data_IF_488761180582
#
_entry.id   IF_488761180582
#
_cell.length_a   1.000
_cell.length_b   1.000
_cell.length_c   1.000
_cell.angle_alpha   90.00
_cell.angle_beta   90.00
_cell.angle_gamma   90.00
#
_symmetry.space_group_name_H-M   'P 1'
#
loop_
_entity.id
_entity.type
_entity.pdbx_description
1 polymer ?
#
# COMPACT_ATOMS: atom_id res chain seq x y z
N UNK A 1 -18.84 -8.81 -13.84
CA UNK A 1 -18.06 -9.97 -14.52
C UNK A 1 -16.98 -10.09 -12.95
N UNK A 2 -16.48 -11.11 -13.09
CA UNK A 2 -15.53 -11.38 -11.54
C UNK A 2 -14.06 -10.26 -11.59
N UNK A 3 -13.69 -9.96 -10.65
CA UNK A 3 -12.40 -9.16 -11.03
C UNK A 3 -11.47 -9.76 -11.82
N UNK A 4 -10.60 -9.44 -12.07
CA UNK A 4 -9.19 -9.84 -13.68
C UNK A 4 -8.31 -9.75 -12.37
N UNK A 5 -7.48 -10.50 -11.87
CA UNK A 5 -6.11 -10.25 -11.33
C UNK A 5 -5.27 -10.28 -12.56
N UNK A 6 -4.69 -9.03 -13.48
CA UNK A 6 -4.11 -8.54 -14.30
C UNK A 6 -2.79 -7.75 -14.39
N UNK A 7 -3.09 -7.47 -12.77
CA UNK A 7 -2.24 -6.15 -12.56
C UNK A 7 -1.58 -6.34 -10.74
N UNK A 8 -0.53 -5.78 -10.63
CA UNK A 8 -0.02 -5.50 -9.30
C UNK A 8 1.25 -4.03 -9.12
N UNK A 9 0.36 -3.18 -8.31
CA UNK A 9 0.53 -1.92 -8.02
C UNK A 9 1.44 -2.20 -7.10
N UNK A 10 2.15 -2.72 -6.23
CA UNK A 10 2.58 -2.12 -4.85
C UNK A 10 4.10 -3.35 -5.13
N UNK A 11 5.00 -3.31 -5.56
CA UNK A 11 6.39 -3.80 -5.33
C UNK A 11 7.64 -3.21 -4.81
N UNK A 12 8.33 -3.81 -4.37
CA UNK A 12 9.54 -3.65 -4.08
C UNK A 12 10.83 -4.29 -4.84
N UNK A 13 11.97 -3.37 -5.20
CA UNK A 13 13.30 -4.15 -5.63
C UNK A 13 13.94 -4.18 -4.47
N UNK A 14 15.58 -4.76 -4.67
CA UNK A 14 16.25 -4.68 -3.76
C UNK A 14 16.87 -3.11 -3.30
N UNK A 15 16.21 -2.44 -4.05
CA UNK A 15 16.70 -0.88 -3.42
C UNK A 15 16.13 -0.67 -2.06
N UNK A 16 14.97 -1.14 -2.02
CA UNK A 16 14.44 -0.91 -0.68
C UNK A 16 14.71 -1.16 0.55
N UNK A 17 15.11 -0.65 1.73
CA UNK A 17 16.22 -0.95 2.47
C UNK A 17 15.28 -2.29 3.43
N UNK A 18 14.36 -2.81 3.54
CA UNK A 18 13.31 -3.80 4.03
C UNK A 18 13.57 -5.21 3.08
N UNK A 19 14.02 -4.78 2.12
CA UNK A 19 14.33 -6.09 0.95
C UNK A 19 15.99 -6.47 1.08
N UNK A 20 15.83 -7.87 1.57
CA UNK A 20 17.28 -8.62 1.82
C UNK A 20 17.81 -9.25 0.41
N UNK A 21 16.91 -9.84 -0.94
CA UNK A 21 16.88 -10.24 -1.50
C UNK A 21 17.38 -9.80 -2.62
N UNK A 22 19.35 -9.75 -2.92
CA UNK A 22 19.70 -9.05 -3.96
C UNK A 22 19.11 -9.65 -5.46
N UNK A 23 18.51 -10.78 -5.70
CA UNK A 23 17.95 -11.12 -6.66
C UNK A 23 16.45 -10.48 -7.08
N UNK A 24 16.15 -9.70 -6.33
CA UNK A 24 14.29 -8.48 -6.53
C UNK A 24 14.90 -7.50 -7.27
N UNK A 25 16.01 -7.51 -8.42
CA UNK A 25 15.82 -6.71 -9.48
C UNK A 25 14.43 -6.18 -10.19
N UNK A 26 14.81 -5.13 -10.83
CA UNK A 26 13.50 -4.99 -11.51
C UNK A 26 13.17 -5.68 -13.15
N UNK A 27 14.32 -6.14 -13.26
CA UNK A 27 14.19 -7.25 -14.44
C UNK A 27 13.55 -8.93 -14.03
N UNK A 28 14.00 -9.21 -12.72
CA UNK A 28 13.04 -10.46 -11.80
C UNK A 28 11.98 -10.27 -11.63
N UNK A 29 11.61 -9.06 -11.47
CA UNK A 29 9.74 -8.84 -10.58
C UNK A 29 9.25 -8.74 -12.60
N UNK A 30 9.76 -8.06 -13.31
CA UNK A 30 9.11 -8.20 -14.60
C UNK A 30 8.98 -9.72 -15.23
N UNK A 31 9.87 -10.74 -15.01
CA UNK A 31 9.81 -11.90 -15.46
C UNK A 31 9.22 -12.68 -14.66
N UNK A 32 8.81 -12.00 -13.32
CA UNK A 32 7.74 -13.50 -12.42
C UNK A 32 6.56 -12.83 -12.42
N UNK A 33 6.24 -11.43 -12.88
CA UNK A 33 4.96 -10.71 -13.35
C UNK A 33 4.17 -11.12 -14.54
N UNK A 34 5.34 -11.87 -15.45
CA UNK A 34 4.98 -11.87 -16.81
C UNK A 34 4.36 -13.54 -16.76
N UNK A 35 5.30 -14.45 -15.97
CA UNK A 35 4.76 -15.88 -15.81
C UNK A 35 3.41 -15.77 -14.94
N UNK A 36 3.18 -14.62 -14.01
CA UNK A 36 1.65 -14.56 -13.45
C UNK A 36 0.73 -13.99 -14.85
N UNK A 37 1.33 -13.88 -15.59
CA UNK A 37 0.46 -13.18 -16.91
C UNK A 37 -0.39 -12.02 -16.32
N UNK A 38 0.57 -10.84 -15.50
CA UNK A 38 0.16 -9.83 -15.34
C UNK A 38 -0.08 -8.56 -16.68
N UNK A 39 -0.42 -7.55 -16.94
CA UNK A 39 -0.30 -7.17 -17.77
C UNK A 39 0.03 -5.73 -17.44
N UNK A 40 -0.10 -5.08 -15.91
CA UNK A 40 0.29 -4.23 -15.34
C UNK A 40 0.84 -4.03 -13.93
N UNK A 41 2.49 -3.45 -14.09
CA UNK A 41 3.04 -3.77 -13.10
C UNK A 41 3.46 -2.61 -12.21
N UNK A 42 4.06 -2.42 -10.88
CA UNK A 42 4.37 -0.60 -10.75
C UNK A 42 5.27 -0.78 -9.71
N UNK A 43 6.39 -0.43 -9.83
CA UNK A 43 7.88 -0.25 -9.05
C UNK A 43 7.47 0.61 -7.76
N UNK A 44 7.42 0.38 -6.39
CA UNK A 44 7.25 1.44 -5.98
C UNK A 44 7.82 1.13 -4.23
N UNK A 45 9.21 0.97 -4.64
CA UNK A 45 10.19 1.47 -3.83
C UNK A 45 9.95 2.14 -3.08
N UNK A 46 10.24 2.51 -1.65
CA UNK A 46 10.14 3.03 -0.25
C UNK A 46 10.80 4.51 -0.73
N UNK A 47 10.25 5.93 -0.19
CA UNK A 47 10.66 6.62 -1.06
C UNK A 47 10.31 8.11 0.26
N UNK A 48 11.28 8.67 0.38
CA UNK A 48 11.28 10.08 0.84
C UNK A 48 11.72 10.83 0.24
N UNK A 49 11.42 12.52 -0.08
CA UNK A 49 11.68 13.56 -0.94
C UNK A 49 12.64 13.92 -0.19
N UNK A 50 14.06 14.43 -0.01
CA UNK A 50 14.70 15.25 0.15
C UNK A 50 14.29 16.67 -0.16
N UNK A 51 13.39 17.56 -0.19
CA UNK A 51 12.54 18.75 -0.06
C UNK A 51 12.06 18.89 0.43
N UNK A 52 11.39 17.66 1.04
CA UNK A 52 10.04 17.59 2.12
C UNK A 52 11.00 17.35 3.41
N UNK A 53 10.66 18.63 4.11
CA UNK A 53 10.93 18.71 5.71
C UNK A 53 10.28 16.95 6.60
N UNK A 54 11.28 16.75 7.28
CA UNK A 54 10.06 15.41 7.92
C UNK A 54 10.51 15.56 9.27
N UNK A 55 9.82 15.12 10.07
CA UNK A 55 9.85 15.30 11.64
C UNK A 55 10.94 13.97 12.45
N UNK A 56 12.34 14.79 11.96
CA UNK A 56 13.28 14.13 12.43
C UNK A 56 13.99 13.21 11.59
N UNK A 57 15.09 12.06 12.08
CA UNK A 57 15.83 11.32 11.23
C UNK A 57 16.21 10.46 11.08
N UNK A 58 15.25 9.25 10.32
CA UNK A 58 15.53 8.42 10.33
C UNK A 58 15.88 7.58 9.16
N UNK A 59 17.22 6.40 8.88
CA UNK A 59 18.02 6.20 8.41
C UNK A 59 17.55 5.00 7.03
N UNK A 60 16.58 4.70 7.59
CA UNK A 60 15.41 4.24 6.52
C UNK A 60 14.96 5.07 5.10
N UNK A 61 14.73 6.52 5.74
CA UNK A 61 14.24 7.71 4.92
C UNK A 61 15.49 8.33 4.73
N UNK A 62 16.70 8.75 5.19
CA UNK A 62 17.41 9.63 4.61
C UNK A 62 18.37 8.75 3.80
N UNK A 63 18.11 7.35 3.69
CA UNK A 63 18.67 6.83 2.29
C UNK A 63 17.94 6.50 1.11
N UNK A 64 16.44 6.72 1.56
CA UNK A 64 15.92 5.87 0.33
C UNK A 64 15.11 7.47 -0.19
N UNK A 65 16.12 8.01 -0.84
CA UNK A 65 15.29 9.26 -1.44
C UNK A 65 15.62 9.17 -3.35
N UNK A 66 15.91 10.75 -3.43
CA UNK A 66 15.28 10.13 -5.42
C UNK A 66 16.25 10.05 -6.04
N UNK A 67 17.71 10.47 -5.85
CA UNK A 67 18.74 9.56 -6.53
C UNK A 67 18.89 8.13 -6.04
N UNK A 68 18.25 7.32 -4.80
CA UNK A 68 18.09 6.31 -4.18
C UNK A 68 17.33 5.90 -5.23
N UNK A 69 16.31 5.80 -5.45
CA UNK A 69 15.21 5.28 -6.16
C UNK A 69 15.21 4.99 -7.90
N UNK A 70 15.53 6.48 -8.41
CA UNK A 70 15.79 6.64 -9.72
C UNK A 70 17.50 5.15 -9.93
N UNK A 71 17.97 4.65 -9.39
CA UNK A 71 19.01 3.65 -9.37
C UNK A 71 18.02 2.40 -10.52
N UNK A 72 17.08 2.17 -9.98
CA UNK A 72 15.60 1.36 -10.67
C UNK A 72 15.53 1.73 -12.21
N UNK A 73 16.06 2.77 -12.65
CA UNK A 73 15.57 3.53 -14.01
C UNK A 73 16.90 3.38 -14.97
N UNK A 74 16.83 2.97 -16.40
CA UNK A 74 15.60 2.53 -16.88
C UNK A 74 14.78 1.61 -16.50
N UNK A 75 13.49 1.45 -16.37
CA UNK A 75 12.89 -0.13 -16.23
C UNK A 75 12.87 -0.35 -17.24
N UNK A 76 12.94 -2.15 -17.14
CA UNK A 76 12.90 -3.32 -18.43
C UNK A 76 11.68 -2.94 -18.87
N UNK A 77 12.11 -3.04 -20.86
CA UNK A 77 10.66 -3.03 -21.27
C UNK A 77 10.37 -4.48 -21.40
N UNK A 78 8.82 -4.70 -21.92
CA UNK A 78 8.36 -5.40 -22.36
C UNK A 78 6.89 -5.48 -23.10
N UNK A 79 6.69 -6.12 -24.56
CA UNK A 79 5.61 -5.92 -24.95
C UNK A 79 4.41 -6.52 -24.85
N UNK A 80 4.85 -7.10 -23.70
CA UNK A 80 3.27 -7.99 -22.99
C UNK A 80 2.69 -7.53 -21.67
N UNK A 81 3.57 -6.15 -21.22
CA UNK A 81 3.50 -5.97 -19.46
C UNK A 81 4.04 -4.58 -19.44
N UNK A 82 3.19 -3.61 -18.83
CA UNK A 82 3.26 -2.49 -19.02
C UNK A 82 4.10 -2.26 -17.82
N UNK A 83 5.41 -1.48 -17.34
CA UNK A 83 5.84 -1.31 -15.98
C UNK A 83 6.28 0.16 -16.05
N UNK A 84 5.58 0.49 -14.84
CA UNK A 84 5.44 2.02 -14.33
C UNK A 84 6.12 2.21 -12.74
N UNK A 85 6.59 3.41 -12.89
CA UNK A 85 7.71 3.62 -12.14
C UNK A 85 6.90 4.52 -10.90
N UNK A 86 6.81 4.25 -9.81
CA UNK A 86 5.73 4.16 -8.66
C UNK A 86 6.52 4.72 -7.57
N UNK A 87 6.38 5.03 -6.31
CA UNK A 87 6.68 5.00 -4.99
C UNK A 87 6.12 4.37 -3.90
N UNK A 88 6.68 4.01 -2.90
CA UNK A 88 5.77 3.97 -1.54
C UNK A 88 5.63 5.44 -0.50
N UNK A 89 5.28 6.05 -0.68
CA UNK A 89 5.53 7.61 0.30
C UNK A 89 5.09 7.53 1.62
N UNK A 90 5.74 7.26 2.49
CA UNK A 90 5.39 7.42 3.83
C UNK A 90 4.74 8.40 4.78
N UNK A 91 3.95 8.69 5.61
CA UNK A 91 3.57 10.09 6.18
C UNK A 91 4.56 10.07 7.70
N UNK A 92 4.68 11.54 7.76
CA UNK A 92 5.34 11.39 9.21
C UNK A 92 4.68 11.41 10.51
N UNK A 93 4.98 11.34 11.61
CA UNK A 93 4.46 11.95 13.16
C UNK A 93 3.34 13.03 13.19
N UNK A 94 3.92 14.41 12.34
CA UNK A 94 3.07 15.91 11.88
C UNK A 94 2.16 15.38 10.18
N UNK A 95 1.92 14.42 10.16
CA UNK A 95 1.18 14.06 8.98
C UNK A 95 1.52 14.93 7.74
N UNK A 96 2.99 14.76 7.71
CA UNK A 96 3.74 15.23 6.32
C UNK A 96 3.52 14.21 5.56
N UNK A 97 3.28 14.10 3.92
CA UNK A 97 3.64 12.80 3.70
C UNK A 97 4.63 13.71 2.34
N UNK A 98 5.49 12.28 2.47
CA UNK A 98 7.00 12.44 2.18
C UNK A 98 7.47 13.02 0.19
N UNK A 99 6.53 13.19 -0.33
CA UNK A 99 6.65 14.03 -1.75
C UNK A 99 6.50 15.17 -2.00
N UNK A 100 7.10 15.35 -2.74
CA UNK A 100 7.12 17.15 -3.25
C UNK A 100 6.73 16.81 -4.89
N UNK A 101 6.22 17.87 -5.39
CA UNK A 101 5.66 18.43 -6.65
C UNK A 101 6.37 17.88 -7.78
N UNK A 102 7.34 18.27 -7.81
CA UNK A 102 8.57 17.64 -9.22
C UNK A 102 8.46 16.46 -8.96
N UNK A 103 8.81 15.46 -8.00
CA UNK A 103 8.90 14.46 -7.89
C UNK A 103 7.05 13.35 -8.49
N UNK A 104 6.09 14.46 -7.39
CA UNK A 104 4.51 13.94 -7.88
C UNK A 104 4.21 13.32 -9.33
N UNK A 105 5.22 14.43 -9.99
CA UNK A 105 4.63 14.82 -11.11
C UNK A 105 5.41 13.57 -12.39
N UNK A 106 6.79 13.05 -11.91
CA UNK A 106 7.55 12.19 -12.64
C UNK A 106 6.83 10.57 -12.71
N UNK A 107 6.19 10.65 -11.10
CA UNK A 107 6.06 9.18 -10.58
C UNK A 107 4.76 8.77 -11.05
N UNK A 108 4.11 7.63 -11.75
CA UNK A 108 3.25 7.34 -12.09
C UNK A 108 2.24 6.70 -11.28
N UNK A 109 2.55 6.55 -10.38
CA UNK A 109 1.87 5.60 -9.42
C UNK A 109 2.33 6.25 -7.93
N UNK A 110 1.47 6.42 -6.96
CA UNK A 110 1.99 6.65 -5.13
C UNK A 110 0.90 5.46 -4.26
N UNK A 111 1.66 5.21 -3.46
CA UNK A 111 1.15 4.04 -2.80
C UNK A 111 1.37 4.83 -1.17
N UNK A 112 0.33 5.30 -0.65
CA UNK A 112 0.70 5.91 0.66
C UNK A 112 -0.04 5.04 2.17
N UNK A 113 0.98 4.53 3.19
CA UNK A 113 0.51 4.21 4.40
C UNK A 113 0.00 4.65 5.54
N UNK A 114 -1.10 4.39 5.87
CA UNK A 114 -1.50 4.84 7.00
C UNK A 114 -1.39 3.92 8.07
N UNK A 115 -0.84 3.15 8.04
CA UNK A 115 -0.96 1.69 8.82
C UNK A 115 0.66 1.36 9.23
N UNK A 116 1.62 2.29 8.55
CA UNK A 116 3.00 2.48 9.33
C UNK A 116 3.40 3.09 10.21
N UNK A 117 3.13 2.02 11.42
CA UNK A 117 2.76 2.59 12.94
C UNK A 117 3.97 2.70 14.06
N UNK A 118 5.08 1.57 13.37
CA UNK A 118 5.83 0.78 13.11
C UNK A 118 7.29 1.64 14.09
N UNK A 119 7.40 2.82 13.37
CA UNK A 119 8.60 3.69 13.52
C UNK A 119 8.24 4.55 14.42
N UNK A 120 8.30 4.03 15.18
CA UNK A 120 8.36 5.27 16.61
C UNK A 120 9.20 6.33 16.49
N UNK A 121 8.41 7.16 16.96
CA UNK A 121 9.53 8.68 16.94
C UNK A 121 9.29 9.73 15.46
N UNK A 122 9.18 8.64 14.51
CA UNK A 122 9.07 8.70 13.16
C UNK A 122 7.25 8.96 12.93
N UNK A 123 6.71 8.11 12.77
CA UNK A 123 5.50 7.67 11.93
C UNK A 123 4.47 7.95 13.10
N UNK A 124 4.86 8.06 14.73
CA UNK A 124 3.84 8.09 15.64
C UNK A 124 5.06 8.59 16.80
N UNK A 125 4.45 9.06 17.63
CA UNK A 125 5.20 9.31 19.37
C UNK A 125 5.33 8.51 20.03
N UNK A 126 6.17 8.77 21.05
CA UNK A 126 6.33 7.52 21.96
C UNK A 126 4.85 7.10 23.01
N UNK A 127 4.47 8.33 22.90
CA UNK A 127 3.10 8.53 23.69
C UNK A 127 1.87 7.70 23.21
N UNK A 128 1.63 7.50 21.84
CA UNK A 128 1.26 7.12 20.78
C UNK A 128 1.08 5.27 20.61
N UNK A 129 1.57 4.18 21.36
CA UNK A 129 2.25 3.31 20.87
C UNK A 129 1.08 2.31 21.67
N UNK A 130 0.34 2.83 22.47
CA UNK A 130 -0.91 1.57 23.11
C UNK A 130 -1.75 1.40 21.95
N UNK A 131 -2.53 0.36 21.67
CA UNK A 131 -3.38 0.23 20.84
C UNK A 131 -4.31 0.91 20.81
N UNK A 132 -5.22 1.74 21.75
CA UNK A 132 -6.10 2.71 21.32
C UNK A 132 -5.94 3.99 20.75
N UNK A 133 -4.65 4.43 21.16
CA UNK A 133 -3.85 5.54 20.01
C UNK A 133 -2.97 5.35 18.89
N UNK A 134 -2.99 3.99 18.63
CA UNK A 134 -2.96 3.29 17.34
C UNK A 134 -4.10 3.60 16.66
N UNK A 135 -4.99 3.05 17.09
CA UNK A 135 -6.43 3.30 15.99
C UNK A 135 -6.53 4.87 16.03
N UNK A 136 -6.99 5.96 17.07
CA UNK A 136 -6.89 7.17 16.29
C UNK A 136 -5.62 7.34 15.73
N UNK A 137 -4.41 7.09 15.82
CA UNK A 137 -3.11 7.76 14.92
C UNK A 137 -3.94 6.44 13.28
N UNK A 138 -3.86 5.46 13.44
CA UNK A 138 -4.49 5.32 11.70
C UNK A 138 -5.59 6.12 11.47
N UNK A 139 -6.67 6.51 12.37
CA UNK A 139 -7.81 6.96 11.43
C UNK A 139 -7.23 8.71 11.45
N UNK A 140 -6.48 8.86 11.83
CA UNK A 140 -6.09 10.45 12.16
C UNK A 140 -5.14 10.31 10.68
N UNK A 141 -4.41 9.75 10.66
CA UNK A 141 -3.37 9.35 8.99
C UNK A 141 -4.76 9.35 7.94
N UNK A 142 -5.64 8.86 7.97
CA UNK A 142 -6.63 8.45 6.98
C UNK A 142 -7.13 9.79 6.47
N UNK A 143 -7.59 10.58 7.71
CA UNK A 143 -7.71 11.49 6.99
C UNK A 143 -7.00 12.70 6.59
N UNK A 144 -6.27 12.85 7.10
CA UNK A 144 -4.78 13.65 7.02
C UNK A 144 -4.61 13.61 5.27
N UNK A 145 -4.47 12.02 4.86
CA UNK A 145 -4.18 11.39 3.27
C UNK A 145 -5.53 12.03 2.87
N UNK A 146 -6.92 12.10 2.95
CA UNK A 146 -7.63 12.51 2.52
C UNK A 146 -7.61 14.10 2.46
N UNK A 147 -7.46 14.60 2.80
CA UNK A 147 -7.28 16.43 3.15
C UNK A 147 -6.29 16.84 2.06
N UNK A 148 -5.16 16.01 1.79
CA UNK A 148 -4.01 16.18 1.46
C UNK A 148 -4.08 16.73 -0.29
N UNK A 149 -3.35 17.86 -0.94
CA UNK A 149 -3.60 17.96 -1.98
C UNK A 149 -2.85 17.60 -3.09
N UNK A 150 -3.35 15.96 -3.31
CA UNK A 150 -2.82 15.16 -4.50
C UNK A 150 -3.43 14.41 -5.46
N UNK A 151 -3.26 14.42 -6.27
CA UNK A 151 -3.90 13.84 -7.73
C UNK A 151 -4.09 12.06 -7.29
N UNK A 152 -5.62 12.38 -6.88
CA UNK A 152 -5.90 11.08 -6.14
C UNK A 152 -6.03 9.89 -7.05
N UNK A 153 -6.10 9.98 -8.44
CA UNK A 153 -6.37 9.01 -9.71
C UNK A 153 -5.36 8.18 -9.73
N UNK A 154 -4.07 8.69 -9.41
CA UNK A 154 -2.84 7.89 -9.06
C UNK A 154 -2.16 7.46 -7.66
N UNK A 155 -3.27 7.78 -6.78
CA UNK A 155 -2.58 7.42 -4.99
C UNK A 155 -3.79 5.89 -4.76
N UNK A 156 -2.78 5.12 -4.52
CA UNK A 156 -3.22 4.18 -3.75
C UNK A 156 -3.05 3.89 -2.03
N UNK A 157 -4.15 3.48 -1.46
CA UNK A 157 -3.82 3.67 0.03
C UNK A 157 -3.75 2.57 0.60
N UNK A 158 -2.88 2.04 0.92
CA UNK A 158 -1.85 1.03 1.24
C UNK A 158 -2.25 -0.47 2.32
N UNK A 159 -2.11 -1.45 1.65
CA UNK A 159 -2.73 -2.02 3.04
C UNK A 159 -3.12 -2.01 4.45
N UNK A 160 -4.37 -1.53 4.02
CA UNK A 160 -5.15 -1.17 5.28
C UNK A 160 -4.99 -2.23 6.66
N UNK A 161 -4.84 -3.37 6.53
CA UNK A 161 -4.96 -4.59 7.42
C UNK A 161 -3.84 -4.80 7.64
N UNK A 162 -2.22 -4.11 7.45
CA UNK A 162 -0.76 -4.33 8.20
C UNK A 162 -0.92 -4.28 9.09
N UNK A 163 0.28 -5.54 9.22
CA UNK A 163 0.32 -6.04 11.16
C UNK A 163 1.40 -5.09 12.19
N UNK A 164 1.87 -3.89 10.83
CA UNK A 164 2.81 -2.95 11.32
C UNK A 164 2.08 -1.79 12.18
N UNK A 165 0.53 -1.82 12.11
CA UNK A 165 -0.07 -0.57 12.47
C UNK A 165 -0.10 -0.93 14.00
N UNK A 166 0.38 -2.02 14.42
CA UNK A 166 0.44 -3.04 16.06
C UNK A 166 1.72 -3.96 16.18
N UNK A 167 2.86 -3.24 15.78
CA UNK A 167 3.68 -4.62 16.10
C UNK A 167 3.47 -5.79 17.51
N UNK A 168 4.21 -6.83 17.20
CA UNK A 168 4.04 -7.64 18.52
C UNK A 168 3.51 -8.87 18.51
N UNK A 169 2.22 -8.89 19.25
CA UNK A 169 1.26 -10.09 18.86
C UNK A 169 0.30 -9.93 17.45
N UNK A 170 0.38 -10.93 16.98
CA UNK A 170 -0.49 -10.68 15.08
C UNK A 170 -2.21 -10.59 15.73
N UNK A 171 -2.31 -10.67 16.69
CA UNK A 171 -3.89 -10.49 17.29
C UNK A 171 -3.74 -8.50 17.26
N UNK A 172 -2.94 -7.93 17.38
CA UNK A 172 -3.10 -6.58 17.99
C UNK A 172 -3.86 -5.42 16.65
N UNK A 173 -2.92 -6.00 15.41
CA UNK A 173 -3.90 -5.25 14.24
C UNK A 173 -5.64 -5.24 13.93
N UNK A 174 -5.50 -6.55 14.52
CA UNK A 174 -7.16 -6.52 14.49
C UNK A 174 -7.55 -5.95 15.53
N UNK A 175 -7.48 -5.86 16.74
CA UNK A 175 -7.76 -5.22 18.00
C UNK A 175 -7.66 -4.00 17.98
N UNK A 176 -6.65 -3.37 17.00
CA UNK A 176 -7.12 -1.48 16.45
C UNK A 176 -8.09 -1.77 15.60
N UNK A 177 -7.88 -2.29 14.54
CA UNK A 177 -9.34 -2.32 13.40
C UNK A 177 -11.00 -2.13 14.19
N UNK A 178 -10.83 -3.18 15.21
CA UNK A 178 -11.79 -3.67 15.91
C UNK A 178 -12.29 -2.44 16.78
N UNK A 179 -11.08 -1.59 16.92
CA UNK A 179 -11.61 -0.15 18.07
C UNK A 179 -11.94 1.07 16.97
N UNK A 180 -12.06 0.76 16.09
CA UNK A 180 -12.50 1.81 14.69
C UNK A 180 -13.63 1.53 14.20
N UNK A 181 -14.81 2.32 14.69
CA UNK A 181 -15.99 2.16 14.53
C UNK A 181 -16.58 1.95 13.15
N UNK A 182 -17.75 1.39 12.87
CA UNK A 182 -18.41 1.38 11.52
C UNK A 182 -18.57 2.42 10.64
N UNK A 183 -19.14 2.90 11.31
CA UNK A 183 -19.47 4.90 11.18
C UNK A 183 -18.28 5.64 10.49
N UNK A 184 -17.03 5.93 11.96
CA UNK A 184 -15.86 6.07 10.85
C UNK A 184 -15.26 5.20 9.65
N UNK A 185 -15.24 3.49 9.97
CA UNK A 185 -14.66 3.33 8.34
C UNK A 185 -15.74 4.06 6.88
N UNK A 186 -17.17 4.36 7.46
CA UNK A 186 -17.72 4.49 6.14
C UNK A 186 -17.66 5.73 5.35
N UNK A 187 -17.20 6.96 6.82
CA UNK A 187 -16.93 8.40 6.54
C UNK A 187 -15.68 8.78 5.74
N UNK A 188 -14.33 7.70 6.22
CA UNK A 188 -13.45 7.39 5.32
C UNK A 188 -13.44 6.97 4.11
N UNK A 189 -13.83 5.90 4.18
CA UNK A 189 -14.01 5.54 2.85
C UNK A 189 -14.92 6.09 1.46
N UNK A 190 -16.18 6.62 1.88
CA UNK A 190 -17.26 7.27 0.88
C UNK A 190 -16.13 8.58 0.60
N UNK A 191 -15.33 9.25 1.60
CA UNK A 191 -14.68 10.35 1.25
C UNK A 191 -13.11 9.28 -0.49
N UNK A 192 -13.32 8.38 0.17
CA UNK A 192 -11.92 7.55 -0.56
C UNK A 192 -12.34 7.47 -1.86
N UNK A 193 -13.97 7.02 -1.91
CA UNK A 193 -14.21 6.84 -3.49
C UNK A 193 -14.75 7.95 -4.25
N UNK A 194 -15.16 8.81 -3.12
CA UNK A 194 -15.55 10.41 -4.19
C UNK A 194 -14.28 11.25 -4.29
N UNK A 195 -12.89 11.07 -3.86
CA UNK A 195 -11.63 11.64 -4.10
C UNK A 195 -10.97 10.91 -5.27
N UNK A 196 -11.42 9.41 -5.33
CA UNK A 196 -11.57 8.51 -6.52
C UNK A 196 -9.81 7.80 -6.51
N UNK A 197 -9.61 7.75 -5.19
CA UNK A 197 -8.02 6.57 -4.10
C UNK A 197 -8.63 5.42 -4.62
N UNK A 198 -7.69 4.57 -4.93
CA UNK A 198 -7.48 3.15 -4.77
C UNK A 198 -7.50 2.61 -3.60
N UNK A 199 -8.01 1.78 -3.43
CA UNK A 199 -7.70 0.90 -2.13
C UNK A 199 -7.27 -0.72 -2.35
N UNK A 200 -5.93 -0.83 -1.46
CA UNK A 200 -5.37 -2.18 -1.87
C UNK A 200 -6.00 -3.17 -1.07
N UNK A 201 -5.78 -3.97 -1.73
CA UNK A 201 -6.18 -5.75 -1.58
C UNK A 201 -4.51 -6.06 -1.19
N UNK A 202 -4.31 -6.54 0.53
CA UNK A 202 -2.99 -6.91 0.33
C UNK A 202 -3.73 -7.40 1.69
N UNK A 203 -3.68 -8.81 2.00
CA UNK A 203 -3.32 -9.73 3.37
C UNK A 203 -3.37 -11.18 2.83
N UNK A 204 -3.25 -11.98 3.49
CA UNK A 204 -2.90 -13.71 3.21
C UNK A 204 -4.54 -14.17 4.19
N UNK A 205 -5.60 -14.50 3.11
CA UNK A 205 -6.67 -14.77 3.76
C UNK A 205 -6.71 -16.39 4.80
N UNK A 206 -5.51 -16.97 4.45
CA UNK A 206 -4.98 -18.31 5.02
C UNK A 206 -4.63 -18.08 6.59
N UNK A 207 -4.16 -16.85 6.47
CA UNK A 207 -3.35 -16.54 7.76
C UNK A 207 -4.82 -16.17 9.13
N UNK A 208 -5.62 -15.97 8.64
CA UNK A 208 -6.83 -15.70 9.57
C UNK A 208 -7.99 -17.03 9.53
N UNK A 209 -8.61 -17.03 10.93
CA UNK A 209 -9.75 -18.27 11.40
C UNK A 209 -10.55 -17.83 11.77
N UNK A 210 -11.69 -18.60 12.25
CA UNK A 210 -12.57 -18.27 13.08
C UNK A 210 -13.22 -16.90 12.83
N UNK A 211 -13.28 -15.98 14.16
CA UNK A 211 -13.89 -14.92 13.97
C UNK A 211 -13.05 -13.84 13.22
N UNK A 212 -11.40 -13.78 12.89
CA UNK A 212 -10.90 -13.19 12.55
C UNK A 212 -10.84 -12.63 10.84
N UNK A 213 -11.80 -13.69 10.66
CA UNK A 213 -12.21 -13.82 9.37
C UNK A 213 -13.03 -12.68 8.91
N UNK A 214 -13.52 -12.59 9.88
CA UNK A 214 -14.73 -11.37 10.31
C UNK A 214 -14.22 -9.89 10.08
N UNK A 215 -13.14 -9.83 11.25
CA UNK A 215 -12.40 -8.75 11.92
C UNK A 215 -11.65 -8.28 10.66
N UNK A 216 -11.32 -8.90 9.73
CA UNK A 216 -9.86 -8.45 8.54
C UNK A 216 -11.09 -8.28 7.40
N UNK A 217 -11.98 -8.67 6.92
CA UNK A 217 -12.75 -8.46 5.94
C UNK A 217 -13.74 -7.33 6.04
N UNK A 218 -14.08 -6.60 7.27
CA UNK A 218 -14.64 -5.89 7.94
C UNK A 218 -14.44 -4.36 7.06
N UNK A 219 -12.96 -3.94 7.10
CA UNK A 219 -12.89 -2.69 6.29
C UNK A 219 -12.95 -2.80 4.89
N UNK A 220 -12.61 -3.71 4.08
CA UNK A 220 -12.76 -4.04 2.66
C UNK A 220 -14.16 -3.89 2.38
N UNK A 221 -15.24 -5.11 3.46
CA UNK A 221 -16.77 -4.76 3.01
C UNK A 221 -16.83 -3.12 2.80
N UNK A 222 -16.92 -2.61 3.77
CA UNK A 222 -17.52 -1.46 4.19
C UNK A 222 -16.92 -0.50 3.22
N UNK A 223 -15.68 -0.29 2.63
CA UNK A 223 -14.68 0.16 1.22
C UNK A 223 -15.61 -0.23 0.10
N UNK A 224 -16.54 -1.23 -0.25
CA UNK A 224 -16.84 -1.90 -1.28
C UNK A 224 -18.28 -0.77 -1.46
N UNK A 225 -19.03 -1.11 -0.08
CA UNK A 225 -20.50 -0.72 0.13
C UNK A 225 -20.28 0.99 -0.20
N UNK A 226 -18.86 1.26 0.25
CA UNK A 226 -18.81 2.78 -0.03
C UNK A 226 -18.85 3.47 -1.82
N UNK A 227 -18.56 2.18 -2.27
CA UNK A 227 -18.16 2.00 -3.55
C UNK A 227 -16.75 2.66 -4.00
N UNK A 228 -16.10 2.15 -3.26
CA UNK A 228 -14.45 2.12 -3.09
C UNK A 228 -13.87 1.45 -4.38
N UNK A 229 -12.64 1.79 -4.91
CA UNK A 229 -12.25 0.79 -6.14
C UNK A 229 -10.82 0.36 -5.64
N UNK A 230 -10.80 -1.22 -6.31
CA UNK A 230 -9.52 -1.85 -5.51
C UNK A 230 -8.41 -2.20 -6.69
N UNK A 231 -7.51 -2.29 -6.16
CA UNK A 231 -6.01 -2.70 -7.04
C UNK A 231 -5.67 -4.01 -6.00
N UNK A 232 -4.82 -5.12 -6.56
CA UNK A 232 -4.29 -5.91 -5.88
C UNK A 232 -2.88 -4.87 -5.95
N UNK A 233 -2.54 -6.16 -4.77
CA UNK A 233 -0.89 -6.10 -4.50
C UNK A 233 -0.17 -6.87 -3.48
N UNK A 234 1.03 -7.11 -3.96
CA UNK A 234 1.77 -8.10 -3.81
C UNK A 234 2.79 -7.53 -2.51
N UNK A 235 3.03 -6.42 -2.24
CA UNK A 235 4.14 -5.33 -1.58
C UNK A 235 5.07 -6.33 -1.72
N UNK A 236 5.80 -7.29 -2.78
CA UNK A 236 6.78 -8.16 -2.81
C UNK A 236 7.96 -7.81 -2.25
N UNK A 237 8.70 -8.09 -1.63
CA UNK A 237 10.20 -7.76 -1.22
C UNK A 237 11.01 -9.07 -1.33
N UNK A 238 10.84 -9.87 -1.57
CA UNK A 238 11.52 -11.25 -2.22
C UNK A 238 11.10 -11.76 -3.49
N UNK A 239 11.75 -12.37 -4.45
CA UNK A 239 11.25 -12.94 -5.57
C UNK A 239 10.49 -14.36 -5.30
N UNK A 240 10.57 -15.13 -3.99
CA UNK A 240 9.95 -16.18 -3.69
C UNK A 240 7.67 -15.77 -3.42
N UNK A 241 8.03 -14.26 -3.41
CA UNK A 241 6.55 -13.99 -2.78
C UNK A 241 5.78 -13.50 -4.27
N UNK A 242 6.64 -13.44 -5.16
CA UNK A 242 6.29 -13.19 -6.72
C UNK A 242 5.45 -14.33 -7.47
N UNK A 243 6.04 -15.67 -7.08
CA UNK A 243 6.15 -16.85 -7.66
C UNK A 243 4.03 -17.50 -7.63
N UNK A 244 3.65 -17.41 -6.55
CA UNK A 244 1.99 -17.37 -6.68
C UNK A 244 1.31 -16.44 -6.85
N UNK A 245 1.40 -15.32 -7.28
CA UNK A 245 1.03 -14.10 -6.58
C UNK A 245 -0.46 -13.97 -7.32
N UNK A 246 -1.09 -14.28 -8.11
CA UNK A 246 -1.95 -14.22 -9.37
C UNK A 246 -2.65 -15.47 -8.81
N UNK A 247 -2.50 -16.75 -8.08
CA UNK A 247 -2.97 -17.39 -7.26
C UNK A 247 -3.34 -16.97 -5.97
N UNK A 248 -2.59 -16.28 -5.13
CA UNK A 248 -2.89 -15.55 -4.28
C UNK A 248 -4.09 -14.51 -4.53
N UNK A 249 -3.74 -13.41 -5.49
CA UNK A 249 -5.17 -12.54 -5.54
C UNK A 249 -5.87 -12.78 -6.07
N UNK A 250 -6.22 -13.98 -6.64
CA UNK A 250 -7.76 -14.99 -6.86
C UNK A 250 -8.24 -15.33 -5.76
N UNK A 251 -7.35 -15.90 -4.66
CA UNK A 251 -7.98 -16.18 -3.31
C UNK A 251 -8.52 -15.51 -2.72
N UNK A 252 -7.89 -14.04 -2.10
CA UNK A 252 -8.16 -12.34 -2.22
C UNK A 252 -9.95 -11.81 -2.77
N UNK A 253 -9.80 -12.26 -3.96
CA UNK A 253 -10.60 -11.78 -4.72
C UNK A 253 -11.59 -12.35 -4.52
N UNK A 254 -11.85 -13.98 -4.15
CA UNK A 254 -13.14 -14.87 -3.89
C UNK A 254 -13.00 -14.58 -2.53
N UNK A 255 -12.20 -14.42 -1.76
CA UNK A 255 -12.75 -13.88 -0.11
C UNK A 255 -13.75 -13.08 0.09
N UNK A 256 -13.28 -11.53 -0.68
CA UNK A 256 -13.99 -10.25 -0.62
C UNK A 256 -15.43 -10.66 -2.07
N UNK A 257 -15.18 -11.84 -2.63
CA UNK A 257 -16.33 -11.68 -3.79
C UNK A 257 -16.13 -10.27 -4.91
N UNK A 258 -15.13 -9.75 -5.43
CA UNK A 258 -14.54 -8.39 -5.89
C UNK A 258 -15.04 -8.77 -7.34
N UNK A 259 -15.57 -8.03 -7.74
CA UNK A 259 -15.91 -7.45 -9.15
C UNK A 259 -15.35 -6.92 -9.98
N UNK A 260 -15.24 -7.13 -11.29
CA UNK A 260 -14.40 -6.37 -12.16
C UNK A 260 -14.92 -4.61 -12.49
N UNK A 261 -16.04 -4.08 -11.69
CA UNK A 261 -16.26 -2.67 -12.12
C UNK A 261 -15.62 -1.93 -11.14
N UNK A 262 -15.55 -2.99 -9.88
CA UNK A 262 -14.70 -2.46 -8.55
C UNK A 262 -13.08 -2.24 -8.51
N UNK A 263 -12.78 -2.38 -10.20
CA UNK A 263 -10.85 -2.54 -10.45
C UNK A 263 -10.47 -0.74 -9.88
N UNK A 264 -9.41 -0.20 -9.49
CA UNK A 264 -9.08 0.89 -9.82
C UNK A 264 -7.79 0.55 -11.15
N UNK A 265 -8.28 1.67 -11.79
CA UNK A 265 -7.34 1.74 -12.93
C UNK A 265 -6.31 3.09 -12.96
N UNK A 266 -5.57 3.44 -12.64
CA UNK A 266 -4.28 4.56 -12.83
C UNK A 266 -3.77 4.64 -13.76
N UNK A 267 -4.26 3.32 -14.58
CA UNK A 267 -2.86 4.31 -16.23
C UNK A 267 -3.96 3.48 -17.03
N UNK A 268 -5.24 4.46 -17.16
CA UNK A 268 -6.02 4.30 -18.50
C UNK A 268 -6.48 3.42 -18.55
#
# INVERSE_FOLDING_TARGET
MRFICDHDYHLHSGLSLCSDDPKQTPQAILDLSKANGFKKICLTDHYWDESVPKAGSIEFYDVQNTAHIEKALPLPQDDEVEYHFGAEVDMDKNYTIGIGDKMLEKLDFIVVPTTHLHFVGFTIDEKDTSLERRAEQFVKRFEKLLDADLPFHKVGLAHITCTLMAPGDFQNHLTVLDMVDDKTFRELFTRTAKCGMGVEINFEPSAYSGDDIARVKRPYLIAKECGCKFYMATDAHHNEELKNAKTDFERRVDFLELKEEQKFKPFG
#
